data_IF_846426204640
#
_entry.id   IF_846426204640
#
_cell.length_a   1.000
_cell.length_b   1.000
_cell.length_c   1.000
_cell.angle_alpha   90.00
_cell.angle_beta   90.00
_cell.angle_gamma   90.00
#
_symmetry.space_group_name_H-M   'P 1'
#
loop_
_entity.id
_entity.type
_entity.pdbx_description
1 polymer ?
#
# COMPACT_ATOMS: atom_id res chain seq x y z
N UNK A 1 -0.24 42.97 39.34
CA UNK A 1 0.05 43.33 38.05
C UNK A 1 1.16 41.72 38.21
N UNK A 2 0.04 40.70 37.51
CA UNK A 2 0.87 39.32 37.26
C UNK A 2 -0.11 38.17 36.35
N UNK A 3 0.16 38.97 35.05
CA UNK A 3 -1.02 38.24 34.04
C UNK A 3 -0.96 37.10 34.26
N UNK A 4 -1.60 36.14 34.50
CA UNK A 4 -2.12 34.48 34.35
C UNK A 4 -2.10 34.73 32.73
N UNK A 5 -0.80 33.62 32.75
CA UNK A 5 -0.47 33.31 31.05
C UNK A 5 -2.02 31.70 31.00
N UNK A 6 -2.59 31.52 30.45
CA UNK A 6 -3.58 30.71 29.97
C UNK A 6 -2.87 30.02 29.24
N UNK A 7 -2.14 28.57 28.98
CA UNK A 7 -1.69 27.78 28.45
C UNK A 7 -2.78 27.78 27.68
N UNK A 8 -3.07 27.87 26.17
CA UNK A 8 -4.21 27.32 25.10
C UNK A 8 -3.65 26.41 24.61
N UNK A 9 -4.21 25.10 24.81
CA UNK A 9 -4.29 23.91 24.69
C UNK A 9 -5.00 23.64 23.39
N UNK A 10 -4.62 24.07 22.26
CA UNK A 10 -5.44 23.97 21.32
C UNK A 10 -5.45 22.30 20.70
N UNK A 11 -6.54 21.60 20.63
CA UNK A 11 -7.41 20.66 20.20
C UNK A 11 -6.62 19.99 19.34
N UNK A 12 -5.32 19.13 18.97
CA UNK A 12 -4.65 18.25 18.37
C UNK A 12 -6.30 17.67 17.36
N UNK A 13 -6.67 18.24 16.64
CA UNK A 13 -8.17 16.84 16.19
C UNK A 13 -7.00 15.60 15.63
N UNK A 14 -7.06 15.02 16.36
CA UNK A 14 -6.24 13.66 15.65
C UNK A 14 -7.94 12.76 15.57
N UNK A 15 -8.39 13.04 14.53
CA UNK A 15 -9.27 12.20 13.75
C UNK A 15 -8.52 10.62 13.86
N UNK A 16 -9.27 9.58 14.11
CA UNK A 16 -9.14 8.22 14.48
C UNK A 16 -8.43 7.97 13.14
N UNK A 17 -7.14 7.36 12.82
CA UNK A 17 -7.10 7.58 11.51
C UNK A 17 -7.11 5.55 12.48
N UNK A 18 -7.99 5.47 11.74
CA UNK A 18 -8.55 3.68 11.73
C UNK A 18 -7.66 2.91 11.41
N UNK A 19 -6.41 2.52 12.01
CA UNK A 19 -5.59 1.46 11.32
C UNK A 19 -6.25 0.20 10.43
N UNK A 20 -6.47 0.75 9.19
CA UNK A 20 -7.05 -0.45 8.26
C UNK A 20 -5.12 -1.16 7.84
N UNK A 21 -5.63 -2.31 8.46
CA UNK A 21 -4.23 -2.99 7.85
C UNK A 21 -3.79 -2.83 6.57
N UNK A 22 -2.87 -2.42 5.76
CA UNK A 22 -1.53 -2.82 4.88
C UNK A 22 -2.05 -3.87 4.33
N UNK A 23 -2.52 -3.95 3.15
CA UNK A 23 -2.17 -5.19 2.07
C UNK A 23 -1.52 -5.26 1.69
N UNK A 24 -0.14 -6.37 1.92
CA UNK A 24 0.33 -6.32 1.67
C UNK A 24 0.66 -7.62 0.36
N UNK A 25 1.40 -7.33 -0.72
CA UNK A 25 1.34 -8.47 -2.07
C UNK A 25 2.69 -8.33 -2.60
N UNK A 26 2.98 -9.99 -2.67
CA UNK A 26 4.60 -9.92 -2.89
C UNK A 26 4.55 -10.49 -4.39
N UNK A 27 5.29 -10.00 -4.98
CA UNK A 27 5.97 -10.26 -6.37
C UNK A 27 6.89 -11.33 -6.56
N UNK A 28 7.10 -11.80 -7.43
CA UNK A 28 8.38 -12.65 -7.91
C UNK A 28 8.14 -12.45 -9.59
N UNK A 29 9.33 -11.91 -9.98
CA UNK A 29 10.03 -11.98 -11.28
C UNK A 29 11.25 -13.06 -11.84
N UNK A 30 10.61 -13.34 -13.31
CA UNK A 30 11.51 -14.19 -13.62
C UNK A 30 12.52 -13.35 -14.04
N UNK A 31 13.98 -14.09 -14.54
CA UNK A 31 15.05 -12.82 -15.45
C UNK A 31 14.61 -12.92 -16.71
N UNK A 32 13.45 -13.08 -17.45
CA UNK A 32 13.12 -12.82 -18.65
C UNK A 32 12.00 -11.23 -18.24
N UNK A 33 11.94 -10.99 -17.07
CA UNK A 33 11.21 -9.79 -16.56
C UNK A 33 9.59 -10.60 -16.24
N UNK A 34 9.30 -11.35 -16.70
CA UNK A 34 7.81 -11.99 -16.60
C UNK A 34 7.66 -12.33 -15.21
N UNK A 35 6.42 -12.12 -14.37
CA UNK A 35 5.62 -12.29 -13.18
C UNK A 35 5.52 -13.87 -13.51
N UNK A 36 6.71 -14.60 -11.89
CA UNK A 36 6.54 -15.82 -11.99
C UNK A 36 5.64 -16.11 -10.66
N UNK A 37 5.30 -15.15 -9.69
CA UNK A 37 4.58 -15.46 -8.68
C UNK A 37 3.87 -14.46 -8.46
N UNK A 38 2.54 -13.93 -7.61
CA UNK A 38 1.94 -13.06 -7.33
C UNK A 38 0.84 -13.16 -6.30
N UNK A 39 0.71 -12.51 -5.05
CA UNK A 39 -0.07 -13.16 -4.09
C UNK A 39 -1.59 -12.27 -4.34
N UNK A 40 -2.40 -12.68 -3.76
CA UNK A 40 -3.89 -12.33 -3.94
C UNK A 40 -4.67 -12.18 -5.42
N UNK A 41 -3.49 -13.07 -6.31
CA UNK A 41 -4.57 -13.48 -8.02
C UNK A 41 -6.08 -13.99 -7.85
N UNK A 42 -6.78 -13.45 -8.20
CA UNK A 42 -8.17 -13.60 -8.27
C UNK A 42 -8.48 -14.77 -9.13
N UNK A 43 -8.84 -15.74 -9.38
CA UNK A 43 -9.16 -16.94 -10.27
C UNK A 43 -9.54 -16.51 -11.54
N UNK A 44 -8.84 -17.44 -12.51
CA UNK A 44 -9.19 -16.43 -13.61
C UNK A 44 -8.26 -15.59 -14.59
N UNK A 45 -8.02 -14.79 -13.49
CA UNK A 45 -7.13 -13.85 -14.00
C UNK A 45 -5.19 -13.97 -14.19
N UNK A 46 -4.77 -13.30 -15.36
CA UNK A 46 -3.07 -13.97 -15.82
C UNK A 46 -2.42 -13.37 -14.63
N UNK A 47 -1.18 -13.90 -14.19
CA UNK A 47 -0.29 -13.23 -13.02
C UNK A 47 0.27 -11.66 -13.66
N UNK A 48 0.21 -11.67 -14.88
CA UNK A 48 0.84 -10.62 -15.32
C UNK A 48 -0.10 -9.38 -15.63
N UNK A 49 -1.42 -10.00 -16.17
CA UNK A 49 -2.31 -8.59 -15.96
C UNK A 49 -2.99 -8.52 -14.59
N UNK A 50 -3.01 -9.44 -13.83
CA UNK A 50 -3.06 -8.84 -12.27
C UNK A 50 -2.25 -7.80 -11.69
N UNK A 51 -0.68 -8.10 -11.58
CA UNK A 51 0.55 -7.21 -11.76
C UNK A 51 0.14 -5.54 -12.39
N UNK A 52 -0.08 -6.29 -13.11
CA UNK A 52 -0.48 -4.72 -13.96
C UNK A 52 -2.24 -3.80 -13.61
N UNK A 53 -2.57 -4.38 -13.51
CA UNK A 53 -4.08 -3.66 -12.57
C UNK A 53 -3.26 -3.20 -11.52
N UNK A 54 -2.98 -3.79 -10.20
CA UNK A 54 -2.28 -3.37 -8.77
C UNK A 54 -1.06 -2.37 -9.37
N UNK A 55 -0.38 -2.08 -10.50
CA UNK A 55 0.39 -0.88 -11.04
C UNK A 55 -0.16 0.29 -11.63
N UNK A 56 -1.47 0.17 -11.98
CA UNK A 56 -2.65 0.95 -12.74
C UNK A 56 -2.88 1.89 -11.64
N UNK A 57 -3.74 0.94 -10.38
CA UNK A 57 -4.77 1.50 -9.07
C UNK A 57 -3.60 2.24 -7.72
N UNK A 58 -2.09 1.37 -8.11
CA UNK A 58 -1.24 1.27 -6.66
C UNK A 58 -0.06 1.33 -6.80
N UNK A 59 0.73 2.41 -8.25
CA UNK A 59 1.97 2.40 -8.08
C UNK A 59 2.84 3.17 -7.24
N UNK A 60 1.80 3.56 -6.76
CA UNK A 60 3.23 4.71 -5.29
C UNK A 60 3.12 3.89 -4.10
N UNK A 61 2.38 2.72 -4.12
CA UNK A 61 2.70 1.31 -3.29
C UNK A 61 4.01 0.37 -3.12
N UNK A 62 4.30 0.40 -4.55
CA UNK A 62 4.59 -0.56 -5.29
C UNK A 62 6.39 -0.33 -4.71
N UNK A 63 7.25 -0.99 -4.26
CA UNK A 63 8.75 -1.10 -4.09
C UNK A 63 9.31 -2.55 -4.75
N UNK A 64 10.47 -2.19 -5.63
CA UNK A 64 10.91 -3.18 -6.01
C UNK A 64 12.35 -3.48 -5.09
N UNK A 65 12.67 -5.20 -5.16
CA UNK A 65 13.89 -5.46 -4.49
C UNK A 65 14.80 -6.21 -5.62
N UNK A 66 15.63 -6.21 -4.95
CA UNK A 66 17.05 -7.24 -5.82
C UNK A 66 16.69 -8.77 -6.22
N UNK A 67 16.75 -8.99 -7.25
CA UNK A 67 16.74 -10.26 -7.95
C UNK A 67 15.00 -10.95 -8.01
N UNK A 68 14.54 -9.65 -8.80
CA UNK A 68 13.14 -10.18 -9.30
C UNK A 68 12.53 -10.19 -8.43
N UNK A 69 12.09 -9.67 -7.41
CA UNK A 69 11.84 -9.63 -5.95
C UNK A 69 11.21 -8.41 -6.37
N UNK A 70 9.54 -8.29 -5.24
CA UNK A 70 9.01 -6.83 -5.51
C UNK A 70 7.70 -7.08 -4.50
N UNK A 71 7.26 -5.81 -3.89
CA UNK A 71 6.17 -6.11 -2.78
C UNK A 71 5.24 -5.05 -3.17
N UNK A 72 4.19 -4.62 -2.87
CA UNK A 72 3.05 -3.74 -2.47
C UNK A 72 2.82 -3.67 -1.42
N UNK A 73 2.57 -2.48 -0.94
CA UNK A 73 1.98 -2.14 0.30
C UNK A 73 0.77 -1.27 0.47
N UNK A 74 -0.09 -1.65 0.27
CA UNK A 74 -1.61 -0.96 0.15
C UNK A 74 -2.37 -0.31 0.90
N UNK A 75 -2.76 0.93 1.52
CA UNK A 75 -3.58 0.91 2.52
C UNK A 75 -4.85 -0.31 2.33
N UNK A 76 -5.61 -0.70 3.19
CA UNK A 76 -6.79 -1.33 3.06
C UNK A 76 -8.19 -0.85 1.98
N UNK A 77 -8.01 0.40 2.37
CA UNK A 77 -9.20 1.34 1.22
C UNK A 77 -8.68 1.35 -0.15
N UNK A 78 -7.22 1.58 -0.25
CA UNK A 78 -7.21 1.55 -1.48
C UNK A 78 -7.19 0.40 -2.27
N UNK A 79 -6.73 -0.56 -1.96
CA UNK A 79 -6.82 -2.15 -2.17
C UNK A 79 -8.36 -2.53 -2.78
N UNK A 80 -9.31 -1.97 -1.78
CA UNK A 80 -10.78 -2.20 -1.78
C UNK A 80 -11.23 -1.98 -3.55
N UNK A 81 -10.41 -0.40 -4.19
CA UNK A 81 -10.72 -0.15 -5.57
C UNK A 81 -10.11 -0.68 -6.22
N UNK A 82 -9.53 -2.01 -6.47
CA UNK A 82 -8.55 -2.72 -7.19
C UNK A 82 -9.35 -3.63 -7.74
#
# INVERSE_FOLDING_TARGET
MSALAKRVELPVDEAPVQKVDDVLIHVRFNPNAEVFTIDRLPEGVAPKAWFERLYLHAAPYYRTLANGRGFFRIPAEVFAAV
#
